data_IF_984280020277
#
_entry.id   IF_984280020277
#
_cell.length_a   1.000
_cell.length_b   1.000
_cell.length_c   1.000
_cell.angle_alpha   90.00
_cell.angle_beta   90.00
_cell.angle_gamma   90.00
#
_symmetry.space_group_name_H-M   'P 1'
#
loop_
_entity.id
_entity.type
_entity.pdbx_description
1 polymer ?
#
# COMPACT_ATOMS: atom_id res chain seq x y z
N UNK A 1 10.18 -4.01 7.33
CA UNK A 1 9.14 -4.81 7.93
C UNK A 1 7.38 -4.21 7.56
N UNK A 2 7.42 -4.48 6.57
CA UNK A 2 6.03 -3.83 5.89
C UNK A 2 4.57 -4.57 6.60
N UNK A 3 3.55 -4.02 7.41
CA UNK A 3 2.79 -4.34 8.10
C UNK A 3 1.01 -4.03 8.17
N UNK A 4 0.15 -4.37 8.66
CA UNK A 4 -0.73 -3.87 8.32
C UNK A 4 -1.08 -2.96 8.71
N UNK A 5 -0.55 -2.30 9.73
CA UNK A 5 -0.08 -1.29 10.78
C UNK A 5 0.76 -0.17 10.53
N UNK A 6 1.41 -0.74 9.38
CA UNK A 6 2.37 0.56 8.67
C UNK A 6 1.58 1.39 7.87
N UNK A 7 2.01 2.60 8.16
CA UNK A 7 1.42 3.70 7.36
C UNK A 7 2.04 3.66 6.06
N UNK A 8 1.36 4.20 4.87
CA UNK A 8 1.63 4.88 3.68
C UNK A 8 2.76 5.38 3.44
N UNK A 9 2.68 6.22 4.30
CA UNK A 9 3.75 7.20 4.34
C UNK A 9 5.15 6.33 4.59
N UNK A 10 5.12 5.73 5.75
CA UNK A 10 6.11 4.61 6.58
C UNK A 10 7.01 3.85 5.04
N UNK A 11 5.84 3.32 4.37
CA UNK A 11 6.24 2.25 3.59
C UNK A 11 7.08 2.60 2.46
N UNK A 12 6.43 4.65 1.95
CA UNK A 12 6.94 5.06 0.74
C UNK A 12 8.24 5.44 0.91
N UNK A 13 8.41 6.19 2.58
CA UNK A 13 9.86 6.44 2.99
C UNK A 13 11.25 5.61 2.86
N UNK A 14 10.52 3.90 3.67
CA UNK A 14 11.42 2.94 3.38
C UNK A 14 11.62 1.95 2.36
N UNK A 15 10.37 2.26 1.94
CA UNK A 15 10.85 1.43 0.67
C UNK A 15 10.03 1.82 -0.83
N UNK A 16 10.50 2.99 -1.45
CA UNK A 16 9.77 3.86 -2.58
C UNK A 16 9.67 3.20 -3.51
N UNK A 17 10.15 2.04 -4.06
CA UNK A 17 9.57 0.81 -4.78
C UNK A 17 8.33 0.37 -5.05
N UNK A 18 7.87 0.60 -3.84
CA UNK A 18 6.30 0.24 -3.57
C UNK A 18 5.08 1.06 -4.26
N UNK A 19 5.82 2.35 -4.69
CA UNK A 19 4.65 3.88 -5.22
C UNK A 19 4.46 3.11 -6.16
N UNK A 20 4.75 1.93 -6.98
CA UNK A 20 4.02 1.71 -8.20
C UNK A 20 3.20 0.70 -7.93
N UNK A 21 3.02 -0.27 -6.61
CA UNK A 21 1.75 -1.07 -6.68
C UNK A 21 0.87 -0.14 -5.54
N UNK A 22 0.95 1.36 -5.19
CA UNK A 22 -0.50 1.67 -5.14
C UNK A 22 -0.74 2.45 -5.91
N UNK A 23 0.16 2.96 -7.14
CA UNK A 23 -0.40 3.35 -8.37
C UNK A 23 -1.20 2.55 -9.23
N UNK A 24 -0.64 1.29 -9.20
CA UNK A 24 -1.53 0.28 -9.84
C UNK A 24 -2.99 -0.02 -9.60
N UNK A 25 -2.84 0.44 -8.11
CA UNK A 25 -4.29 0.09 -7.51
C UNK A 25 -5.44 1.21 -7.51
N UNK A 26 -4.66 2.73 -7.42
CA UNK A 26 -5.07 3.82 -7.88
C UNK A 26 -5.75 4.19 -9.45
N UNK A 27 -4.86 3.50 -10.26
CA UNK A 27 -5.41 3.20 -11.57
C UNK A 27 -6.16 2.53 -11.96
N UNK A 28 -6.64 1.48 -11.13
CA UNK A 28 -8.21 0.48 -10.99
C UNK A 28 -9.61 1.51 -10.30
N UNK A 29 -8.83 2.00 -9.21
CA UNK A 29 -10.55 2.19 -8.50
C UNK A 29 -10.43 3.82 -9.09
N UNK A 30 -9.44 4.38 -9.57
CA UNK A 30 -9.81 6.13 -10.04
C UNK A 30 -10.16 6.93 -9.02
N UNK A 31 -9.58 6.96 -7.70
CA UNK A 31 -9.52 7.57 -6.76
C UNK A 31 -7.44 7.40 -6.24
N UNK A 32 -7.16 8.41 -6.05
CA UNK A 32 -6.28 8.62 -5.34
C UNK A 32 -5.70 8.15 -4.02
N UNK A 33 -5.53 6.97 -3.52
CA UNK A 33 -5.38 6.29 -2.21
C UNK A 33 -3.84 7.41 -1.68
N UNK A 34 -3.12 7.41 -2.77
CA UNK A 34 -1.66 7.87 -2.36
C UNK A 34 -1.99 9.60 -1.61
N UNK A 35 -2.89 10.59 -1.95
CA UNK A 35 -3.24 11.24 -1.75
C UNK A 35 -4.51 11.74 -0.73
N UNK A 36 -5.26 10.22 -0.28
CA UNK A 36 -6.21 11.00 0.78
C UNK A 36 -5.70 9.80 1.78
N UNK A 37 -4.77 9.10 1.86
CA UNK A 37 -4.48 8.11 2.98
C UNK A 37 -3.08 7.71 3.33
N UNK A 38 -1.99 8.78 3.02
CA UNK A 38 -0.68 9.25 3.25
C UNK A 38 -0.31 8.41 4.65
N UNK A 39 -0.91 9.46 5.53
CA UNK A 39 -1.26 9.03 7.05
C UNK A 39 -1.62 8.09 7.64
N UNK A 40 -2.70 6.99 6.57
CA UNK A 40 -3.64 6.12 7.20
C UNK A 40 -2.69 4.69 6.75
N UNK A 41 -3.03 3.73 7.71
CA UNK A 41 -2.32 2.00 8.01
C UNK A 41 -3.16 1.48 6.48
N UNK A 42 -2.14 0.76 6.01
CA UNK A 42 -2.46 -0.27 4.96
C UNK A 42 -3.83 -1.19 5.11
N UNK A 43 -4.35 -1.21 6.47
CA UNK A 43 -5.78 -1.45 6.94
C UNK A 43 -6.81 -1.04 6.23
N UNK A 44 -6.31 0.30 6.60
CA UNK A 44 -7.31 1.54 6.64
C UNK A 44 -7.81 1.79 5.18
N UNK A 45 -6.85 1.70 4.55
CA UNK A 45 -6.47 1.99 3.30
C UNK A 45 -6.98 0.47 2.45
N UNK A 46 -7.15 -0.60 3.14
CA UNK A 46 -7.62 -1.64 2.37
C UNK A 46 -9.06 -1.33 2.88
N UNK A 47 -9.56 -1.31 3.75
CA UNK A 47 -10.81 -1.40 4.29
C UNK A 47 -11.46 -0.08 3.35
N UNK A 48 -10.77 0.94 3.27
CA UNK A 48 -11.74 1.86 3.09
C UNK A 48 -12.12 2.43 1.07
N UNK A 49 -10.75 1.11 0.45
CA UNK A 49 -11.37 1.01 -0.78
C UNK A 49 -11.90 -0.25 -1.10
N UNK A 50 -12.08 -0.80 0.11
CA UNK A 50 -12.84 -2.34 -0.41
C UNK A 50 -11.49 -3.16 -1.25
N UNK A 51 -10.04 -3.14 -1.02
CA UNK A 51 -9.63 -3.89 -1.00
C UNK A 51 -8.98 -5.36 -0.68
N UNK A 52 -8.41 -6.20 -1.06
CA UNK A 52 -8.13 -7.38 -0.59
C UNK A 52 -6.57 -6.88 0.49
N UNK A 53 -6.99 -6.85 1.58
CA UNK A 53 -5.85 -6.66 2.54
C UNK A 53 -4.50 -7.04 2.49
N UNK A 54 -4.45 -8.95 2.52
CA UNK A 54 -3.21 -9.75 2.43
C UNK A 54 -3.05 -9.50 1.25
N UNK A 55 -3.53 -9.35 0.17
CA UNK A 55 -3.04 -9.39 -1.13
C UNK A 55 -2.12 -8.19 -1.42
N UNK A 56 -3.08 -6.83 -0.58
CA UNK A 56 -2.43 -5.81 -0.95
C UNK A 56 -0.41 -5.64 0.14
N UNK A 57 -0.67 -6.27 0.77
CA UNK A 57 0.54 -6.42 1.63
C UNK A 57 1.32 -7.61 0.91
N UNK A 58 1.29 -8.48 0.13
CA UNK A 58 2.04 -9.58 -0.47
C UNK A 58 2.36 -8.50 -1.91
N UNK A 59 1.36 -7.93 -2.16
CA UNK A 59 1.90 -7.03 -3.43
C UNK A 59 2.97 -6.17 -3.12
N UNK A 60 3.32 -5.28 -2.07
CA UNK A 60 4.08 -4.33 -1.19
C UNK A 60 5.04 -4.95 -0.85
N UNK A 61 4.69 -6.25 -0.25
CA UNK A 61 6.15 -6.81 0.08
C UNK A 61 7.18 -7.46 -1.08
N UNK A 62 6.20 -7.83 -2.04
CA UNK A 62 7.26 -8.16 -3.41
C UNK A 62 7.61 -7.55 -4.05
N UNK A 63 7.20 -6.31 -4.21
CA UNK A 63 8.08 -4.90 -4.47
C UNK A 63 8.87 -4.44 -4.23
N UNK A 64 9.04 -4.24 -2.25
CA UNK A 64 10.35 -4.51 -1.56
C UNK A 64 11.35 -5.42 -1.35
N UNK A 65 10.99 -6.12 -2.19
CA UNK A 65 12.30 -7.45 -2.20
C UNK A 65 12.30 -8.01 -0.77
N UNK A 66 10.79 -8.38 -0.42
CA UNK A 66 10.89 -8.88 1.13
C UNK A 66 10.03 -10.37 0.70
N UNK A 67 9.86 -10.91 -0.28
CA UNK A 67 9.42 -11.77 -0.82
C UNK A 67 10.52 -13.55 -0.30
N UNK A 68 9.98 -14.44 0.34
CA UNK A 68 10.92 -15.37 1.09
C UNK A 68 10.10 -16.43 0.43
#
# INVERSE_FOLDING_TARGET
MISRESTVLEILEKYPETRAVFDSYDSQHGVCISCKNLFCTVEEVAAANGLPLERLLEDLRKAAGLSF
#
